data_IF_434286442658
#
_entry.id   IF_434286442658
#
_cell.length_a   1.000
_cell.length_b   1.000
_cell.length_c   1.000
_cell.angle_alpha   90.00
_cell.angle_beta   90.00
_cell.angle_gamma   90.00
#
_symmetry.space_group_name_H-M   'P 1'
#
loop_
_entity.id
_entity.type
_entity.pdbx_description
1 polymer ?
#
# COMPACT_ATOMS: atom_id res chain seq x y z
N UNK A 1 -19.27 38.67 -20.18
CA UNK A 1 -18.02 37.55 -20.35
C UNK A 1 -16.95 36.78 -20.88
N UNK A 2 -18.34 35.74 -21.82
CA UNK A 2 -18.10 34.90 -22.48
C UNK A 2 -17.56 35.54 -23.96
N UNK A 3 -18.30 36.73 -24.25
CA UNK A 3 -18.06 37.08 -25.58
C UNK A 3 -16.48 37.76 -25.46
N UNK A 4 -16.15 38.15 -24.58
CA UNK A 4 -14.91 38.89 -24.64
C UNK A 4 -13.61 38.01 -25.19
N UNK A 5 -14.13 36.72 -25.90
CA UNK A 5 -12.76 35.67 -26.13
C UNK A 5 -11.91 35.53 -24.74
N UNK A 6 -12.42 36.09 -23.48
CA UNK A 6 -10.91 35.63 -22.36
C UNK A 6 -10.87 34.52 -21.70
N UNK A 7 -11.97 33.53 -22.20
CA UNK A 7 -12.26 32.20 -21.66
C UNK A 7 -12.07 31.51 -22.59
N UNK A 8 -10.83 30.43 -22.68
CA UNK A 8 -10.98 29.58 -23.61
C UNK A 8 -11.13 28.13 -22.37
N UNK A 9 -12.22 27.73 -22.80
CA UNK A 9 -12.52 26.00 -22.09
C UNK A 9 -11.60 24.71 -22.12
N UNK A 10 -10.92 24.85 -21.37
CA UNK A 10 -9.97 23.16 -21.35
C UNK A 10 -10.85 22.35 -21.82
N UNK A 11 -10.24 21.82 -22.91
CA UNK A 11 -10.39 20.66 -23.15
C UNK A 11 -10.10 19.19 -22.28
N UNK A 12 -11.40 18.58 -21.99
CA UNK A 12 -11.25 17.53 -20.60
C UNK A 12 -10.20 16.44 -21.31
N UNK A 13 -9.14 16.59 -20.71
CA UNK A 13 -8.22 15.34 -21.04
C UNK A 13 -8.97 13.69 -21.15
N UNK A 14 -8.67 13.15 -21.97
CA UNK A 14 -9.11 11.80 -21.72
C UNK A 14 -8.19 10.38 -20.76
N UNK A 15 -8.93 10.22 -19.41
CA UNK A 15 -7.83 9.28 -18.99
C UNK A 15 -8.08 8.20 -19.01
N UNK A 16 -7.35 7.31 -19.65
CA UNK A 16 -7.03 5.92 -20.05
C UNK A 16 -7.32 5.77 -18.41
N UNK A 17 -8.59 4.89 -18.41
CA UNK A 17 -8.67 4.09 -17.20
C UNK A 17 -7.75 2.81 -17.25
N UNK A 18 -7.27 3.53 -15.80
CA UNK A 18 -6.49 1.86 -14.88
C UNK A 18 -7.25 1.30 -14.46
N UNK A 19 -6.98 0.03 -15.02
CA UNK A 19 -8.05 -1.27 -14.64
C UNK A 19 -6.95 -1.64 -13.64
N UNK A 20 -7.94 -2.67 -12.92
CA UNK A 20 -7.37 -3.66 -11.82
C UNK A 20 -6.68 -4.04 -12.35
N UNK A 21 -5.41 -5.35 -12.27
CA UNK A 21 -4.27 -5.77 -12.45
C UNK A 21 -5.71 -7.57 -12.63
N UNK A 22 -5.28 -8.35 -12.78
CA UNK A 22 -5.50 -9.74 -12.55
C UNK A 22 -5.28 -10.68 -11.27
N UNK A 23 -5.61 -10.83 -10.50
CA UNK A 23 -4.86 -11.90 -9.11
C UNK A 23 -4.24 -12.91 -9.37
N UNK A 24 -3.22 -13.00 -9.14
CA UNK A 24 -2.59 -14.28 -9.08
C UNK A 24 -3.03 -15.70 -9.05
N UNK A 25 -3.04 -16.73 -9.49
CA UNK A 25 -3.30 -17.96 -9.64
C UNK A 25 -3.27 -18.91 -8.28
N UNK A 26 -1.64 -19.19 -7.99
CA UNK A 26 -1.45 -19.41 -6.41
C UNK A 26 -0.76 -18.88 -5.16
N UNK A 27 -1.13 -18.87 -4.42
CA UNK A 27 -1.08 -18.16 -2.93
C UNK A 27 0.61 -18.09 -2.83
N UNK A 28 1.18 -16.97 -2.56
CA UNK A 28 2.65 -16.57 -2.24
C UNK A 28 3.09 -16.15 -3.66
N UNK A 29 2.50 -16.38 -4.80
CA UNK A 29 3.00 -16.00 -5.96
C UNK A 29 3.37 -14.74 -6.13
N UNK A 30 2.15 -13.81 -5.13
CA UNK A 30 2.36 -12.55 -4.99
C UNK A 30 1.81 -12.00 -4.20
N UNK A 31 2.74 -11.28 -2.61
CA UNK A 31 2.74 -10.69 -1.66
C UNK A 31 2.41 -8.82 -1.60
N UNK A 32 1.81 -8.63 -1.56
CA UNK A 32 1.13 -7.39 -1.64
C UNK A 32 1.56 -6.33 -0.30
N UNK A 33 2.67 -5.89 -0.04
CA UNK A 33 2.81 -5.22 0.86
C UNK A 33 2.23 -3.85 1.17
N UNK A 34 1.72 -3.12 2.41
CA UNK A 34 1.08 -2.08 2.38
C UNK A 34 1.11 -1.49 3.70
N UNK A 35 1.28 -0.32 3.74
CA UNK A 35 1.63 0.22 5.26
C UNK A 35 0.18 1.88 5.14
N UNK A 36 0.13 1.34 6.46
CA UNK A 36 -1.13 2.30 6.91
C UNK A 36 -1.11 3.12 8.26
N UNK A 37 -0.51 4.33 7.74
CA UNK A 37 -0.31 5.62 8.85
C UNK A 37 -1.48 6.21 9.68
N UNK A 38 -1.91 5.78 10.48
CA UNK A 38 -3.09 5.80 11.20
C UNK A 38 -2.88 6.17 12.99
N UNK A 39 -3.88 6.43 13.85
CA UNK A 39 -3.94 6.57 15.42
C UNK A 39 -4.48 5.62 15.78
N UNK A 40 -4.06 4.33 15.08
CA UNK A 40 -4.60 2.88 15.51
C UNK A 40 -4.79 2.96 16.79
N UNK A 41 -4.13 3.36 17.74
CA UNK A 41 -4.28 3.35 19.29
C UNK A 41 -5.16 4.22 19.78
N UNK A 42 -5.60 5.33 19.17
CA UNK A 42 -6.13 5.89 19.33
C UNK A 42 -5.36 7.03 20.74
N UNK A 43 -6.06 7.16 21.93
CA UNK A 43 -5.54 8.40 22.83
C UNK A 43 -4.36 6.96 24.01
N UNK A 44 -4.82 5.93 23.57
CA UNK A 44 -3.76 4.60 24.64
C UNK A 44 -2.21 4.68 23.46
N UNK A 45 -2.04 5.11 22.68
CA UNK A 45 -0.58 5.01 22.51
C UNK A 45 -0.18 5.79 20.86
N UNK A 46 1.00 5.85 20.87
CA UNK A 46 1.56 6.60 19.88
C UNK A 46 1.12 6.31 18.27
N UNK A 47 1.02 7.16 17.42
CA UNK A 47 0.57 7.19 16.15
C UNK A 47 1.50 6.04 15.57
N UNK A 48 0.60 4.72 14.50
CA UNK A 48 1.65 3.59 14.03
C UNK A 48 1.59 3.62 12.37
N UNK A 49 2.33 2.96 12.18
CA UNK A 49 1.95 2.28 10.46
C UNK A 49 1.60 0.81 10.67
N UNK A 50 0.19 0.50 10.75
CA UNK A 50 0.32 -0.73 10.41
C UNK A 50 0.84 -1.39 8.94
N UNK A 51 1.46 -2.16 9.14
CA UNK A 51 2.86 -2.90 7.87
C UNK A 51 1.77 -4.16 7.85
N UNK A 52 0.97 -4.36 6.61
CA UNK A 52 0.32 -6.01 6.20
C UNK A 52 0.93 -6.32 5.11
N UNK A 53 0.62 -7.42 5.31
CA UNK A 53 1.59 -8.65 3.76
C UNK A 53 -0.23 -9.19 3.39
N UNK A 54 -0.44 -8.67 2.47
CA UNK A 54 -1.68 -9.75 1.54
C UNK A 54 -1.51 -10.28 0.23
N UNK A 55 -1.92 -11.53 0.67
CA UNK A 55 -1.48 -12.93 -0.83
C UNK A 55 -2.57 -11.91 -1.48
N UNK A 56 -1.76 -12.21 -2.36
CA UNK A 56 -3.16 -11.12 -4.24
C UNK A 56 -4.15 -12.53 -4.29
N UNK A 57 -3.46 -14.11 -4.46
CA UNK A 57 -4.49 -14.98 -4.96
C UNK A 57 -5.64 -14.90 -4.31
N UNK A 58 -5.54 -15.23 -3.06
CA UNK A 58 -6.59 -15.26 -2.02
C UNK A 58 -7.39 -13.83 -0.86
N UNK A 59 -6.57 -12.94 -1.19
CA UNK A 59 -6.44 -11.51 -0.27
C UNK A 59 -6.23 -12.05 1.45
N UNK A 60 -5.83 -13.07 1.39
CA UNK A 60 -5.48 -13.70 2.96
C UNK A 60 -4.02 -12.49 3.59
N UNK A 61 -4.82 -12.45 4.65
CA UNK A 61 -3.87 -11.34 5.91
C UNK A 61 -2.55 -12.41 5.93
N UNK A 62 -1.16 -12.67 5.81
CA UNK A 62 -0.63 -13.43 6.09
C UNK A 62 0.65 -12.92 7.31
N UNK A 63 0.39 -11.56 7.26
CA UNK A 63 1.49 -10.74 8.53
C UNK A 63 1.22 -9.72 8.74
N UNK A 64 0.40 -9.17 9.77
CA UNK A 64 0.43 -7.73 10.00
C UNK A 64 1.01 -7.37 11.18
N UNK A 65 2.28 -5.79 11.32
CA UNK A 65 2.75 -5.52 12.69
C UNK A 65 2.38 -4.11 12.70
N UNK A 66 2.45 -3.48 13.56
CA UNK A 66 2.30 -2.10 14.25
C UNK A 66 4.20 -1.80 13.97
N UNK A 67 4.39 -1.14 12.74
CA UNK A 67 5.62 -0.45 13.16
C UNK A 67 5.55 1.04 13.42
N UNK A 68 6.88 2.01 13.83
CA UNK A 68 6.78 3.58 13.69
C UNK A 68 6.52 3.83 12.86
N UNK A 69 7.54 3.61 11.83
CA UNK A 69 7.23 3.93 9.93
C UNK A 69 7.41 2.71 8.93
N UNK A 70 7.31 3.25 8.02
CA UNK A 70 7.64 2.11 6.72
C UNK A 70 7.74 3.32 6.17
N UNK A 71 9.50 2.85 5.44
CA UNK A 71 10.48 3.55 4.68
C UNK A 71 11.28 4.64 5.80
N UNK A 72 12.29 5.23 5.37
CA UNK A 72 13.38 5.80 6.07
C UNK A 72 14.50 5.36 6.24
N UNK A 73 15.61 6.15 6.42
CA UNK A 73 17.17 5.84 6.82
C UNK A 73 17.09 5.96 8.28
N UNK A 74 15.97 5.76 8.90
CA UNK A 74 16.11 5.86 10.81
C UNK A 74 15.48 4.38 11.36
N UNK A 75 15.05 3.08 10.67
CA UNK A 75 15.28 2.53 11.50
C UNK A 75 16.46 1.22 11.08
N UNK A 76 17.05 1.36 12.41
CA UNK A 76 18.29 0.65 12.38
C UNK A 76 18.05 -1.00 11.97
N UNK A 77 18.91 -1.77 11.16
CA UNK A 77 18.95 -3.17 10.73
C UNK A 77 18.72 -3.90 11.23
N UNK A 78 19.05 -4.21 12.63
CA UNK A 78 18.13 -4.98 13.70
C UNK A 78 16.83 -4.83 13.77
N UNK A 79 16.23 -3.55 13.95
CA UNK A 79 14.25 -3.51 13.71
C UNK A 79 13.40 -3.42 12.19
N UNK A 80 14.06 -3.33 11.41
CA UNK A 80 13.70 -3.71 9.97
C UNK A 80 13.05 -4.97 10.35
N UNK A 81 11.90 -5.11 10.12
CA UNK A 81 11.33 -6.44 9.77
C UNK A 81 11.82 -7.36 9.08
N UNK A 82 12.00 -8.46 10.15
CA UNK A 82 12.87 -9.52 9.39
C UNK A 82 11.53 -10.55 9.16
N UNK A 83 11.20 -10.39 7.46
CA UNK A 83 10.05 -11.80 7.08
C UNK A 83 10.80 -12.79 6.53
N UNK A 84 10.97 -13.81 7.40
CA UNK A 84 11.70 -15.55 6.40
C UNK A 84 10.31 -15.29 5.25
N UNK A 85 10.40 -15.46 3.96
CA UNK A 85 9.39 -15.83 3.30
C UNK A 85 9.76 -18.05 3.74
N UNK A 86 8.73 -17.90 4.39
CA UNK A 86 8.50 -19.59 4.23
C UNK A 86 7.87 -20.33 2.93
N UNK A 87 9.27 -20.49 2.38
CA UNK A 87 9.53 -20.65 1.16
C UNK A 87 9.46 -22.54 1.13
N UNK A 88 8.28 -23.15 1.61
CA UNK A 88 7.67 -24.17 1.05
C UNK A 88 7.71 -24.70 -0.40
N UNK A 89 8.53 -24.92 -1.39
CA UNK A 89 8.64 -25.47 -2.56
C UNK A 89 8.69 -26.82 -2.45
N UNK A 90 7.18 -27.23 -3.05
CA UNK A 90 6.97 -28.36 -3.68
C UNK A 90 7.11 -28.62 -5.30
#
# INVERSE_FOLDING_TARGET
MMDAGLWKAKARKIYSHHYSRERREHVGELVQIDGSYHAWLEERGPKACLLVFADDATSAILAAEFVPTVWGSGIPDSDRPQFEADGETD
#
